data_IF_413294002415
#
_entry.id   IF_413294002415
#
_cell.length_a   1.000
_cell.length_b   1.000
_cell.length_c   1.000
_cell.angle_alpha   90.00
_cell.angle_beta   90.00
_cell.angle_gamma   90.00
#
_symmetry.space_group_name_H-M   'P 1'
#
loop_
_entity.id
_entity.type
_entity.pdbx_description
1 polymer ?
#
# COMPACT_ATOMS: atom_id res chain seq x y z
N UNK A 1 -9.87 -3.56 0.89
CA UNK A 1 -8.64 -3.65 0.62
C UNK A 1 -8.03 -2.14 0.44
N UNK A 2 -6.83 -2.06 1.27
CA UNK A 2 -5.98 -0.92 0.81
C UNK A 2 -4.58 -0.66 0.42
N UNK A 3 -4.33 0.06 -0.11
CA UNK A 3 -3.04 -0.44 -1.35
C UNK A 3 -2.01 1.33 -0.97
N UNK A 4 -1.23 0.82 -0.64
CA UNK A 4 0.11 2.01 -1.29
C UNK A 4 -0.17 2.37 -2.38
N UNK A 5 0.65 3.58 -3.20
CA UNK A 5 0.29 3.56 -4.36
C UNK A 5 2.04 3.57 -5.09
N UNK A 6 2.87 4.45 -4.95
CA UNK A 6 4.24 4.27 -5.56
C UNK A 6 4.99 2.86 -5.12
N UNK A 7 5.31 1.92 -6.02
CA UNK A 7 6.26 1.12 -5.82
C UNK A 7 5.25 -0.42 -4.85
N UNK A 8 3.66 -0.22 -5.16
CA UNK A 8 2.58 -1.63 -4.70
C UNK A 8 1.91 -1.58 -5.58
N UNK A 9 0.61 -0.17 -5.71
CA UNK A 9 -0.04 -0.82 -6.70
C UNK A 9 0.19 -0.20 -8.03
N UNK A 10 1.17 0.83 -8.27
CA UNK A 10 1.54 1.59 -9.54
C UNK A 10 3.00 1.22 -9.66
N UNK A 11 3.87 0.84 -10.60
CA UNK A 11 5.63 1.17 -10.93
C UNK A 11 5.65 2.56 -11.91
N UNK A 12 5.78 3.33 -10.56
CA UNK A 12 6.11 4.67 -11.36
C UNK A 12 7.60 4.80 -11.21
N UNK A 13 8.57 4.19 -11.23
CA UNK A 13 9.81 4.29 -11.41
C UNK A 13 10.28 5.31 -12.33
N UNK A 14 10.19 4.21 -13.63
CA UNK A 14 10.21 5.39 -14.98
C UNK A 14 9.70 6.17 -14.92
N UNK A 15 8.61 6.81 -14.87
CA UNK A 15 8.77 8.71 -14.94
C UNK A 15 8.98 9.37 -13.81
N UNK A 16 9.06 8.92 -12.99
CA UNK A 16 10.11 9.70 -11.38
C UNK A 16 11.34 9.41 -11.78
N UNK A 17 12.14 8.51 -12.85
CA UNK A 17 13.51 8.61 -13.36
C UNK A 17 13.44 9.81 -14.53
N UNK A 18 12.86 9.68 -15.31
CA UNK A 18 12.84 10.77 -16.74
C UNK A 18 12.53 12.12 -16.05
N UNK A 19 11.55 12.19 -14.95
CA UNK A 19 11.80 13.30 -14.34
C UNK A 19 12.72 14.28 -13.52
N UNK A 20 13.31 13.03 -12.91
CA UNK A 20 15.14 13.26 -11.92
C UNK A 20 16.32 13.65 -13.08
N UNK A 21 15.79 13.08 -14.05
CA UNK A 21 17.08 12.82 -15.47
C UNK A 21 16.58 14.11 -16.12
N UNK A 22 15.43 14.75 -16.25
CA UNK A 22 15.22 16.10 -16.61
C UNK A 22 15.81 17.10 -15.84
N UNK A 23 15.48 16.96 -14.59
CA UNK A 23 15.86 17.89 -13.47
C UNK A 23 17.66 18.11 -13.31
N UNK A 24 18.13 17.05 -13.18
CA UNK A 24 19.73 16.92 -13.46
C UNK A 24 20.03 16.89 -14.73
N UNK A 25 19.77 17.16 -15.97
CA UNK A 25 20.40 18.30 -17.21
C UNK A 25 19.97 19.28 -17.03
N UNK A 26 19.06 19.47 -16.78
CA UNK A 26 18.85 21.52 -16.50
C UNK A 26 19.97 21.80 -15.40
N UNK A 27 20.69 21.04 -14.83
CA UNK A 27 21.83 22.16 -14.04
C UNK A 27 22.71 21.40 -14.11
N UNK A 28 23.01 20.84 -15.75
CA UNK A 28 24.19 20.71 -16.07
C UNK A 28 24.71 19.28 -15.55
N UNK A 29 24.42 17.99 -15.03
CA UNK A 29 24.30 16.93 -15.38
C UNK A 29 24.08 16.23 -16.33
N UNK A 30 24.63 15.79 -17.20
CA UNK A 30 24.42 15.10 -18.61
C UNK A 30 24.16 13.58 -18.42
N UNK A 31 25.13 12.84 -17.33
CA UNK A 31 24.71 11.66 -17.07
C UNK A 31 23.50 10.92 -16.90
N UNK A 32 22.79 10.33 -17.72
CA UNK A 32 21.18 9.95 -16.70
C UNK A 32 21.66 8.69 -15.90
N UNK A 33 20.93 8.96 -14.66
CA UNK A 33 20.40 7.71 -13.79
C UNK A 33 19.64 6.37 -14.51
N UNK A 34 20.14 5.42 -14.16
CA UNK A 34 19.07 4.34 -14.50
C UNK A 34 17.99 3.75 -13.86
N UNK A 35 16.51 3.60 -14.42
CA UNK A 35 15.44 3.28 -13.25
C UNK A 35 16.26 2.62 -12.47
N UNK A 36 16.90 1.79 -12.67
CA UNK A 36 17.49 0.43 -11.81
C UNK A 36 18.02 1.07 -10.41
N UNK A 37 18.72 2.22 -10.69
CA UNK A 37 19.77 2.84 -9.68
C UNK A 37 18.62 4.20 -8.99
N UNK A 38 17.33 4.45 -9.67
CA UNK A 38 16.61 5.54 -8.77
C UNK A 38 15.54 4.81 -8.18
N UNK A 39 14.74 3.90 -8.69
CA UNK A 39 13.96 2.77 -7.78
C UNK A 39 14.16 2.37 -6.78
N UNK A 40 14.84 2.07 -5.62
CA UNK A 40 15.14 2.33 -4.24
C UNK A 40 14.79 3.20 -3.36
N UNK A 41 15.62 4.80 -3.97
CA UNK A 41 14.96 5.64 -3.51
C UNK A 41 13.56 6.06 -3.73
N UNK A 42 12.85 5.44 -4.01
CA UNK A 42 11.48 6.10 -4.87
C UNK A 42 10.82 6.04 -3.39
N UNK A 43 10.63 5.25 -2.30
CA UNK A 43 10.16 4.54 -1.23
C UNK A 43 10.12 5.59 -0.57
N UNK A 44 11.52 6.57 0.15
CA UNK A 44 11.78 7.65 0.59
C UNK A 44 11.54 8.70 -0.07
N UNK A 45 10.66 9.08 -1.02
CA UNK A 45 10.10 10.39 -2.02
C UNK A 45 11.13 10.81 -2.56
N UNK A 46 10.57 12.16 -2.82
CA UNK A 46 11.76 12.78 -3.36
C UNK A 46 12.78 13.50 -2.70
N UNK A 47 12.82 13.66 -1.52
CA UNK A 47 14.31 13.53 -0.36
C UNK A 47 15.41 12.86 -0.92
N UNK A 48 14.75 11.50 -0.97
CA UNK A 48 15.56 10.00 -1.48
C UNK A 48 16.64 9.81 -3.17
N UNK A 49 15.41 11.03 -3.83
CA UNK A 49 15.72 11.06 -5.33
C UNK A 49 16.72 11.92 -5.35
N UNK A 50 16.41 13.40 -4.05
CA UNK A 50 17.42 14.09 -4.30
C UNK A 50 18.52 14.16 -4.34
N UNK A 51 18.70 13.05 -2.90
CA UNK A 51 20.22 13.03 -2.45
C UNK A 51 20.83 11.83 -3.77
N UNK A 52 19.85 10.91 -4.24
CA UNK A 52 20.83 10.59 -5.24
C UNK A 52 21.34 11.07 -6.58
N UNK A 53 20.74 11.75 -6.82
CA UNK A 53 20.46 13.14 -8.05
C UNK A 53 21.70 14.25 -7.98
N UNK A 54 21.64 14.58 -6.99
CA UNK A 54 22.31 15.82 -6.74
C UNK A 54 22.99 15.50 -5.05
N UNK A 55 23.23 14.67 -4.54
CA UNK A 55 23.66 14.46 -3.07
C UNK A 55 23.21 15.37 -2.07
N UNK A 56 22.06 16.19 -2.13
CA UNK A 56 21.58 16.82 -1.36
C UNK A 56 20.46 16.10 -0.16
N UNK A 57 20.47 16.71 1.28
CA UNK A 57 19.76 16.42 2.03
C UNK A 57 18.96 17.59 2.47
N UNK A 58 18.12 17.63 3.34
CA UNK A 58 16.87 18.83 3.26
C UNK A 58 17.37 19.78 3.92
N UNK A 59 18.46 19.86 4.39
CA UNK A 59 19.21 21.51 5.16
C UNK A 59 19.84 22.07 3.98
N UNK A 60 20.03 21.47 2.77
CA UNK A 60 20.84 22.35 1.48
C UNK A 60 19.72 23.43 1.75
N UNK A 61 20.12 24.76 0.76
CA UNK A 61 19.16 26.13 0.39
C UNK A 61 18.73 25.75 -0.96
N UNK A 62 19.21 24.79 -1.33
CA UNK A 62 18.97 24.19 -2.70
C UNK A 62 17.41 23.43 -2.80
N UNK A 63 17.71 22.54 -1.63
CA UNK A 63 16.61 21.51 -1.29
C UNK A 63 15.12 22.17 -2.24
N UNK A 64 14.63 23.05 -1.29
CA UNK A 64 12.98 22.93 -1.63
C UNK A 64 12.75 23.84 -3.02
N UNK A 65 13.56 24.37 -3.52
CA UNK A 65 13.43 24.73 -5.25
C UNK A 65 13.56 23.43 -5.98
N UNK A 66 14.51 22.94 -6.08
CA UNK A 66 15.18 21.20 -6.31
C UNK A 66 13.68 20.31 -6.31
N UNK A 67 13.61 19.85 -5.01
CA UNK A 67 12.25 19.39 -4.68
C UNK A 67 10.91 20.20 -5.25
N UNK A 68 10.36 21.08 -5.28
CA UNK A 68 9.17 21.93 -6.09
C UNK A 68 9.42 21.75 -7.31
N UNK A 69 10.89 21.58 -8.40
CA UNK A 69 10.87 21.49 -9.63
C UNK A 69 11.05 20.14 -10.25
N UNK A 70 10.99 19.14 -9.29
CA UNK A 70 11.40 17.86 -9.29
C UNK A 70 9.92 17.37 -9.65
N UNK A 71 8.57 17.67 -8.61
CA UNK A 71 7.35 16.54 -9.12
C UNK A 71 6.77 18.17 -9.81
N UNK A 72 6.72 19.14 -10.26
CA UNK A 72 6.61 20.08 -11.49
C UNK A 72 6.74 18.94 -12.71
N UNK A 73 8.11 18.32 -13.12
CA UNK A 73 8.47 18.11 -13.90
C UNK A 73 7.99 16.36 -14.07
N UNK A 74 7.83 15.67 -12.63
CA UNK A 74 6.99 14.24 -12.71
C UNK A 74 5.17 14.97 -13.04
N UNK A 75 4.78 16.15 -13.10
CA UNK A 75 3.80 16.14 -13.00
C UNK A 75 3.23 16.23 -14.45
N UNK A 76 4.42 17.33 -15.27
CA UNK A 76 4.19 17.31 -16.80
C UNK A 76 4.43 16.05 -17.77
N UNK A 77 4.58 14.91 -17.08
CA UNK A 77 4.71 13.51 -17.92
C UNK A 77 4.02 12.75 -16.88
N UNK A 78 2.99 12.40 -16.06
CA UNK A 78 3.03 12.07 -15.10
C UNK A 78 2.43 10.35 -15.42
N UNK A 79 2.12 9.87 -16.34
CA UNK A 79 1.63 8.57 -16.63
C UNK A 79 2.04 7.81 -18.08
N UNK A 80 3.68 8.33 -18.36
CA UNK A 80 3.50 8.08 -19.69
C UNK A 80 4.17 6.50 -20.09
N UNK A 81 5.10 6.18 -18.84
CA UNK A 81 5.40 4.85 -18.67
C UNK A 81 5.25 4.18 -17.53
N UNK A 82 4.20 4.63 -16.66
CA UNK A 82 3.87 4.44 -15.72
C UNK A 82 2.49 3.41 -15.66
N UNK A 83 2.34 2.56 -14.97
CA UNK A 83 1.38 1.25 -14.82
C UNK A 83 1.21 0.18 -13.69
N UNK A 84 0.27 -0.26 -13.68
CA UNK A 84 0.08 -1.54 -12.10
C UNK A 84 1.02 -1.97 -12.71
N UNK A 85 1.37 -2.84 -11.32
CA UNK A 85 2.52 -3.60 -11.41
C UNK A 85 1.89 -4.97 -12.27
N UNK A 86 2.48 -5.98 -12.92
CA UNK A 86 2.35 -7.34 -13.49
C UNK A 86 1.37 -8.25 -12.46
N UNK A 87 -0.15 -8.27 -13.15
CA UNK A 87 -0.67 -9.05 -12.64
C UNK A 87 -1.74 -8.24 -11.37
N UNK A 88 -1.23 -7.04 -11.60
CA UNK A 88 -2.35 -5.94 -10.30
C UNK A 88 -3.50 -5.83 -10.53
N UNK A 89 -3.09 -5.60 -12.14
CA UNK A 89 -4.73 -5.34 -13.09
C UNK A 89 -5.75 -6.55 -12.57
N UNK A 90 -5.39 -7.76 -12.70
CA UNK A 90 -6.32 -8.58 -12.24
C UNK A 90 -6.62 -8.84 -10.96
N UNK A 91 -5.55 -8.40 -9.78
CA UNK A 91 -6.11 -8.50 -8.24
C UNK A 91 -7.16 -7.59 -8.31
N UNK A 92 -6.99 -6.33 -9.16
CA UNK A 92 -8.07 -5.38 -8.91
C UNK A 92 -9.44 -5.55 -9.64
N UNK A 93 -9.50 -6.56 -10.85
CA UNK A 93 -10.51 -7.04 -11.13
C UNK A 93 -11.24 -7.95 -10.31
N UNK A 94 -10.46 -9.03 -9.47
CA UNK A 94 -11.00 -9.96 -8.70
C UNK A 94 -11.56 -9.39 -7.49
N UNK A 95 -10.89 -8.29 -7.08
CA UNK A 95 -11.49 -7.78 -6.01
C UNK A 95 -12.81 -7.35 -6.08
N UNK A 96 -13.27 -6.31 -7.38
CA UNK A 96 -14.22 -5.85 -7.73
C UNK A 96 -15.19 -7.35 -8.22
N UNK A 97 -15.30 -8.05 -9.04
CA UNK A 97 -16.13 -8.93 -9.31
C UNK A 97 -16.70 -9.65 -8.05
N UNK A 98 -16.25 -9.84 -7.13
CA UNK A 98 -16.29 -10.39 -5.89
C UNK A 98 -16.89 -9.17 -4.49
N UNK A 99 -17.08 -7.61 -4.99
CA UNK A 99 -17.79 -7.19 -3.97
C UNK A 99 -16.40 -6.69 -3.03
N UNK A 100 -15.52 -6.63 -3.12
CA UNK A 100 -14.30 -6.04 -2.58
C UNK A 100 -13.73 -5.01 -2.99
N UNK A 101 -14.44 -4.16 -1.66
CA UNK A 101 -14.11 -2.43 -2.52
C UNK A 101 -12.51 -2.36 -1.87
N UNK A 102 -11.52 -1.23 -3.10
CA UNK A 102 -10.40 -1.70 -2.82
C UNK A 102 -10.05 0.37 -2.87
N UNK A 103 -9.26 0.35 -2.20
CA UNK A 103 -8.84 2.09 -1.82
C UNK A 103 -7.11 2.16 -2.08
N UNK A 104 -6.94 3.44 -2.06
CA UNK A 104 -5.29 3.80 -1.77
C UNK A 104 -5.29 5.06 -0.60
N UNK A 105 -4.06 4.72 -0.31
CA UNK A 105 -3.63 5.69 1.31
C UNK A 105 -1.71 5.22 0.71
N UNK A 106 -1.42 6.51 0.29
CA UNK A 106 -0.09 6.66 0.15
C UNK A 106 0.45 7.86 0.45
N UNK A 107 1.55 8.49 0.44
CA UNK A 107 2.12 9.75 1.34
C UNK A 107 2.09 10.63 0.08
N UNK A 108 2.29 10.09 -1.50
CA UNK A 108 2.25 11.56 -2.32
C UNK A 108 1.09 12.02 -2.12
N UNK A 109 1.47 13.59 -2.41
CA UNK A 109 0.48 14.96 -2.66
C UNK A 109 -0.66 14.34 -3.41
N UNK A 110 -2.27 14.89 -3.19
CA UNK A 110 -2.91 15.19 -3.71
C UNK A 110 -3.65 15.15 -5.16
N UNK A 111 -2.52 16.52 -5.35
CA UNK A 111 -2.24 17.52 -6.57
C UNK A 111 -1.51 16.79 -7.28
N UNK A 112 -0.72 15.33 -7.21
CA UNK A 112 0.15 14.17 -7.96
C UNK A 112 -0.59 12.93 -8.33
N UNK A 113 -1.54 12.48 -6.99
CA UNK A 113 -2.27 11.44 -6.91
C UNK A 113 -3.25 11.15 -7.83
N UNK A 114 -3.93 12.20 -7.75
CA UNK A 114 -5.30 12.09 -8.61
C UNK A 114 -5.13 12.69 -9.48
N UNK A 115 -4.48 13.34 -10.47
CA UNK A 115 -4.44 13.66 -11.94
C UNK A 115 -3.68 11.84 -12.20
N UNK A 116 -2.40 11.50 -11.50
CA UNK A 116 -1.87 10.35 -11.81
C UNK A 116 -3.12 9.19 -12.18
N UNK A 117 -3.89 8.38 -10.64
CA UNK A 117 -4.96 7.58 -10.86
C UNK A 117 -6.53 8.12 -12.29
N UNK A 118 -6.09 9.27 -12.51
CA UNK A 118 -7.07 9.55 -13.79
C UNK A 118 -6.49 9.38 -15.19
N UNK A 119 -5.27 9.22 -14.95
CA UNK A 119 -4.77 8.82 -16.16
C UNK A 119 -4.52 7.25 -16.87
N UNK A 120 -4.48 6.67 -15.60
CA UNK A 120 -5.01 5.39 -15.28
C UNK A 120 -5.72 4.53 -15.54
N UNK A 121 -6.87 5.36 -15.72
CA UNK A 121 -9.04 4.96 -15.82
C UNK A 121 -8.86 4.34 -13.70
N UNK A 122 -8.18 4.58 -13.17
CA UNK A 122 -8.57 4.21 -11.42
C UNK A 122 -9.24 4.84 -10.05
N UNK A 123 -9.16 6.15 -11.09
CA UNK A 123 -9.75 7.11 -9.53
C UNK A 123 -11.19 6.88 -9.33
N UNK A 124 -11.73 6.61 -10.57
CA UNK A 124 -13.55 6.22 -10.10
C UNK A 124 -13.58 4.61 -9.99
N UNK A 125 -12.67 3.88 -9.82
CA UNK A 125 -12.89 2.55 -9.50
C UNK A 125 -12.07 2.29 -8.48
N UNK A 126 -11.17 3.37 -7.38
CA UNK A 126 -11.05 3.52 -5.81
C UNK A 126 -12.02 3.72 -5.24
N UNK A 127 -12.78 2.83 -4.11
CA UNK A 127 -13.33 3.44 -3.08
C UNK A 127 -13.18 4.05 -2.77
N UNK A 128 -12.28 4.46 -2.25
CA UNK A 128 -11.48 6.00 -1.62
C UNK A 128 -9.72 6.20 -1.80
N UNK A 129 -9.71 7.43 -1.77
CA UNK A 129 -7.87 8.00 -1.95
C UNK A 129 -7.99 8.70 -0.75
N UNK A 130 -6.90 8.56 -0.10
CA UNK A 130 -6.20 8.95 0.79
C UNK A 130 -4.91 9.54 0.64
N UNK A 131 -4.61 10.85 0.36
CA UNK A 131 -3.53 11.14 -0.21
C UNK A 131 -2.12 11.75 1.06
N UNK A 132 -0.83 11.87 0.85
CA UNK A 132 -0.15 12.47 1.77
C UNK A 132 -0.68 14.01 2.12
N UNK A 133 -1.20 14.88 1.82
CA UNK A 133 -1.88 15.75 2.23
C UNK A 133 -3.47 16.33 2.51
N UNK A 134 -4.18 15.04 2.71
CA UNK A 134 -5.07 14.80 2.63
C UNK A 134 -5.67 14.95 4.36
N UNK A 135 -5.15 14.62 5.39
CA UNK A 135 -4.51 14.65 6.39
C UNK A 135 -3.55 15.29 7.38
N UNK A 136 -3.70 15.97 7.92
CA UNK A 136 -2.75 16.68 9.16
C UNK A 136 -1.51 15.63 9.14
N UNK A 137 -1.64 14.50 9.18
CA UNK A 137 -0.24 13.55 9.36
C UNK A 137 -0.80 12.24 8.33
N UNK A 138 0.44 11.53 8.36
CA UNK A 138 0.82 11.05 7.20
C UNK A 138 1.09 9.40 7.67
N UNK A 139 1.65 8.64 6.95
CA UNK A 139 2.20 7.26 7.21
C UNK A 139 3.60 7.51 7.95
N UNK A 140 4.09 6.84 8.72
CA UNK A 140 3.45 5.71 9.14
C UNK A 140 2.64 6.55 10.35
N UNK A 141 2.00 7.20 10.82
CA UNK A 141 0.74 7.27 11.37
C UNK A 141 -0.38 6.68 11.57
N UNK A 142 -1.06 6.47 12.13
CA UNK A 142 -2.30 5.19 11.36
C UNK A 142 -3.39 6.13 10.93
N UNK A 143 -3.32 7.48 11.27
CA UNK A 143 -4.77 7.83 11.08
C UNK A 143 -5.18 7.52 9.40
N UNK A 144 -4.19 8.09 8.52
CA UNK A 144 -4.84 7.64 7.50
C UNK A 144 -5.59 6.58 6.67
N UNK A 145 -4.99 5.49 7.06
CA UNK A 145 -5.66 4.06 7.17
C UNK A 145 -6.59 4.04 8.10
N UNK A 146 -6.94 4.65 9.22
CA UNK A 146 -8.20 5.09 9.97
C UNK A 146 -9.63 5.60 9.40
N UNK A 147 -9.02 6.75 8.95
CA UNK A 147 -9.99 7.94 7.56
C UNK A 147 -10.68 6.86 6.38
N UNK A 148 -9.29 6.02 5.61
CA UNK A 148 -9.57 4.91 4.81
C UNK A 148 -10.85 4.39 5.14
N UNK A 149 -10.73 3.45 6.23
CA UNK A 149 -11.70 2.46 6.67
C UNK A 149 -12.88 3.12 6.98
N UNK A 150 -12.87 4.54 7.55
CA UNK A 150 -14.37 5.06 7.92
C UNK A 150 -14.85 5.35 6.55
N UNK A 151 -14.23 6.33 5.36
CA UNK A 151 -14.61 6.56 4.42
C UNK A 151 -15.36 5.28 3.85
N UNK A 152 -14.91 4.09 3.72
CA UNK A 152 -15.47 2.82 2.89
C UNK A 152 -16.41 2.32 4.14
N UNK A 153 -16.44 2.20 5.25
CA UNK A 153 -17.58 1.79 6.42
C UNK A 153 -17.00 0.15 7.11
N UNK A 154 -15.54 0.25 6.70
CA UNK A 154 -15.32 -0.72 7.02
C UNK A 154 -14.39 -1.19 8.32
N UNK A 155 -14.49 -2.08 9.14
CA UNK A 155 -13.67 -2.33 10.64
C UNK A 155 -12.32 -2.49 10.27
N UNK A 156 -11.43 -1.69 10.82
CA UNK A 156 -9.87 -1.92 10.39
C UNK A 156 -9.52 -3.37 10.81
N UNK A 157 -9.95 -4.24 11.75
CA UNK A 157 -9.59 -5.72 11.66
C UNK A 157 -10.34 -6.64 10.72
N UNK A 158 -11.32 -6.47 9.67
CA UNK A 158 -11.51 -6.76 8.93
C UNK A 158 -10.73 -6.36 7.49
N UNK A 159 -9.83 -5.60 7.35
CA UNK A 159 -8.66 -4.75 6.50
C UNK A 159 -7.92 -5.31 6.15
N UNK A 160 -7.48 -5.45 5.29
CA UNK A 160 -5.72 -5.59 4.44
C UNK A 160 -5.26 -4.42 3.82
N UNK A 161 -3.98 -4.24 4.15
CA UNK A 161 -3.09 -2.60 4.13
C UNK A 161 -1.82 -3.88 3.03
N UNK A 162 -1.58 -3.29 1.90
CA UNK A 162 -0.56 -3.58 0.87
C UNK A 162 0.16 -2.53 0.63
N UNK A 163 1.51 -2.60 1.77
CA UNK A 163 3.15 -1.65 1.20
C UNK A 163 3.90 -1.89 1.12
N UNK A 164 5.16 -0.85 0.40
CA UNK A 164 6.42 -1.89 0.14
C UNK A 164 7.36 -1.23 0.58
N UNK A 165 7.14 -0.34 1.85
CA UNK A 165 7.81 0.25 2.80
C UNK A 165 7.76 -0.18 4.24
N UNK A 166 8.60 0.05 5.30
CA UNK A 166 8.44 0.08 6.92
C UNK A 166 7.43 0.51 7.44
N UNK A 167 7.18 1.86 7.05
CA UNK A 167 6.02 2.90 7.08
C UNK A 167 4.76 2.76 7.06
N UNK A 168 4.58 1.86 5.63
CA UNK A 168 3.32 1.16 5.54
C UNK A 168 3.36 -0.27 6.43
N UNK A 169 3.68 -0.73 7.31
CA UNK A 169 3.66 -2.02 8.38
C UNK A 169 3.26 -1.06 9.35
N UNK A 170 4.36 -0.21 9.63
CA UNK A 170 3.91 0.33 10.91
C UNK A 170 2.65 1.22 11.22
N UNK A 171 2.52 1.74 9.61
CA UNK A 171 0.73 2.60 9.94
C UNK A 171 -0.42 1.64 9.53
N UNK A 172 -0.49 0.52 9.35
CA UNK A 172 -1.02 -0.44 8.89
C UNK A 172 -1.58 -1.36 10.59
N UNK A 173 -0.12 -1.49 11.20
CA UNK A 173 -0.09 -2.52 12.58
C UNK A 173 -0.92 -1.78 13.33
N UNK A 174 -0.41 -0.31 13.14
CA UNK A 174 -0.82 0.39 14.64
C UNK A 174 -2.23 0.60 14.26
N UNK A 175 -2.73 1.37 13.16
CA UNK A 175 -4.30 0.86 12.50
C UNK A 175 -5.22 -0.01 12.89
N UNK A 176 -4.30 -1.50 13.17
CA UNK A 176 -5.24 -2.57 13.54
C UNK A 176 -5.66 -3.51 11.88
N UNK A 177 -5.37 -3.16 11.39
CA UNK A 177 -5.22 -3.81 9.70
C UNK A 177 -4.21 -5.10 9.88
N UNK A 178 -4.60 -6.11 8.82
CA UNK A 178 -3.34 -6.83 8.66
C UNK A 178 -2.64 -6.11 7.21
N UNK A 179 -1.51 -6.23 7.85
CA UNK A 179 -0.24 -5.65 6.75
C UNK A 179 0.44 -6.79 6.10
N UNK A 180 0.69 -6.57 4.90
CA UNK A 180 1.40 -7.65 3.72
C UNK A 180 2.28 -6.83 3.17
N UNK A 181 3.69 -6.90 3.28
CA UNK A 181 4.72 -5.94 2.21
C UNK A 181 4.74 -6.60 0.95
N UNK A 182 4.75 -5.89 -0.19
CA UNK A 182 4.61 -6.02 -1.62
C UNK A 182 6.16 -6.14 -2.12
N UNK A 183 6.91 -7.03 -1.72
CA UNK A 183 8.11 -7.48 -2.01
C UNK A 183 8.52 -7.15 -3.59
N UNK A 184 7.92 -7.20 -4.51
CA UNK A 184 7.83 -6.70 -6.19
C UNK A 184 8.32 -5.43 -5.80
N UNK A 185 7.80 -4.99 -5.05
CA UNK A 185 7.96 -3.04 -5.01
C UNK A 185 9.41 -2.02 -4.78
N UNK A 186 9.41 -1.16 -4.27
CA UNK A 186 11.07 -0.46 -4.56
C UNK A 186 11.43 -0.90 -2.79
N UNK A 187 12.29 -2.48 -2.95
CA UNK A 187 12.83 -2.60 -1.63
C UNK A 187 14.24 -2.42 -2.20
N UNK A 188 14.93 -1.79 -1.49
CA UNK A 188 16.47 -1.05 -1.24
C UNK A 188 17.25 -2.44 -0.33
N UNK A 189 18.32 -2.48 -1.13
CA UNK A 189 19.30 -3.11 0.14
C UNK A 189 19.82 -3.53 1.35
N UNK A 190 18.94 -2.34 1.98
CA UNK A 190 19.12 -2.29 3.40
C UNK A 190 17.98 -2.56 4.07
N UNK A 191 17.23 -2.60 3.30
CA UNK A 191 15.52 -2.79 3.80
C UNK A 191 15.69 -4.20 3.99
N UNK A 192 14.62 -4.44 5.44
CA UNK A 192 14.80 -5.64 5.97
C UNK A 192 13.17 -5.99 6.70
N UNK A 193 12.35 -6.53 5.43
CA UNK A 193 10.83 -6.27 5.59
C UNK A 193 10.33 -7.93 6.80
N UNK A 194 11.67 -8.69 6.90
CA UNK A 194 11.51 -9.39 8.05
C UNK A 194 10.94 -9.14 9.37
N UNK A 195 11.99 -7.79 9.05
CA UNK A 195 11.69 -7.07 10.75
C UNK A 195 10.55 -6.03 10.78
N UNK A 196 9.69 -5.90 9.97
CA UNK A 196 8.89 -4.86 9.84
C UNK A 196 7.89 -5.35 10.83
N UNK A 197 7.40 -6.28 10.81
CA UNK A 197 6.86 -7.20 11.76
C UNK A 197 4.85 -7.11 10.63
N UNK A 198 5.74 -7.44 9.79
CA UNK A 198 4.02 -7.70 9.13
C UNK A 198 3.78 -9.19 8.75
N UNK A 199 2.04 -9.40 8.59
CA UNK A 199 1.54 -10.70 8.72
C UNK A 199 2.08 -11.61 7.61
N UNK A 200 2.83 -11.13 6.26
CA UNK A 200 3.31 -11.70 5.04
C UNK A 200 3.98 -10.89 3.98
N UNK A 201 4.48 -11.78 3.26
CA UNK A 201 4.94 -10.74 2.08
C UNK A 201 4.94 -11.21 0.32
N UNK A 202 4.67 -10.84 -0.27
CA UNK A 202 3.93 -10.95 -1.62
C UNK A 202 5.13 -11.18 -2.41
N UNK A 203 5.53 -12.12 -3.57
CA UNK A 203 6.60 -12.14 -4.58
C UNK A 203 6.06 -11.43 -5.60
N UNK A 204 4.59 -11.19 -5.42
CA UNK A 204 3.87 -10.76 -7.00
C UNK A 204 2.46 -10.08 -6.55
N UNK A 205 2.09 -9.36 -7.35
CA UNK A 205 0.55 -8.87 -6.96
C UNK A 205 -0.24 -10.03 -6.87
N UNK A 206 -0.61 -11.17 -7.81
CA UNK A 206 -1.15 -11.95 -7.49
C UNK A 206 -1.21 -12.82 -6.49
N UNK A 207 -0.22 -13.09 -5.68
CA UNK A 207 0.22 -13.69 -4.44
C UNK A 207 -1.13 -12.95 -3.30
N UNK A 208 -1.51 -12.14 -3.87
CA UNK A 208 -2.57 -11.64 -2.92
C UNK A 208 -3.75 -12.40 -2.67
N UNK A 209 -4.71 -12.76 -4.01
CA UNK A 209 -5.41 -13.71 -4.16
C UNK A 209 -5.35 -15.25 -3.08
N UNK A 210 -4.56 -15.83 -2.56
CA UNK A 210 -4.38 -16.76 -1.87
C UNK A 210 -4.66 -16.26 -0.59
N UNK A 211 -4.21 -14.77 0.02
CA UNK A 211 -4.23 -14.78 1.11
C UNK A 211 -6.17 -14.47 1.12
N UNK A 212 -6.88 -13.92 0.39
CA UNK A 212 -8.40 -13.80 0.29
C UNK A 212 -9.33 -15.35 0.13
N UNK A 213 -8.11 -16.38 -0.93
CA UNK A 213 -8.83 -16.96 -0.66
C UNK A 213 -8.47 -17.98 0.96
N UNK A 214 -7.78 -17.49 1.49
CA UNK A 214 -7.27 -18.44 3.17
C UNK A 214 -8.07 -17.81 4.18
N UNK A 215 -8.65 -16.13 3.53
CA UNK A 215 -9.02 -15.33 4.70
C UNK A 215 -10.22 -15.72 5.19
N UNK A 216 -11.46 -16.22 3.66
CA UNK A 216 -12.71 -16.69 3.19
C UNK A 216 -12.66 -18.17 3.88
N UNK A 217 -12.07 -19.22 4.16
CA UNK A 217 -11.85 -20.46 5.18
C UNK A 217 -11.79 -20.34 6.17
N UNK A 218 -10.93 -19.55 7.23
CA UNK A 218 -10.90 -19.17 8.41
C UNK A 218 -12.32 -18.28 9.03
N UNK A 219 -13.36 -18.02 8.27
CA UNK A 219 -14.82 -17.16 8.35
C UNK A 219 -15.37 -18.52 8.57
N UNK A 220 -15.30 -19.02 7.34
CA UNK A 220 -16.79 -20.53 7.31
C UNK A 220 -16.28 -21.84 7.99
N UNK A 221 -15.41 -21.62 8.82
CA UNK A 221 -15.42 -22.49 10.20
C UNK A 221 -16.82 -22.57 10.88
N UNK A 222 -17.55 -23.74 11.05
CA UNK A 222 -18.86 -23.30 11.66
C UNK A 222 -18.09 -23.36 12.81
N UNK A 223 -18.72 -22.86 13.98
CA UNK A 223 -18.60 -22.72 15.78
C UNK A 223 -19.69 -24.31 15.69
N UNK A 224 -18.73 -25.07 16.37
CA UNK A 224 -19.47 -26.48 16.88
C UNK A 224 -19.81 -26.09 17.60
N UNK A 225 -21.08 -26.10 17.42
CA UNK A 225 -22.44 -26.59 18.87
C UNK A 225 -21.45 -26.91 20.12
N UNK A 226 -21.39 -27.24 21.60
CA UNK A 226 -20.69 -27.72 22.13
C UNK A 226 -22.12 -28.05 22.56
N UNK A 227 -22.57 -30.00 21.65
CA UNK A 227 -23.54 -30.71 22.09
C UNK A 227 -23.58 -30.36 23.76
N UNK A 228 -24.98 -30.23 24.03
CA UNK A 228 -26.26 -30.46 25.76
C UNK A 228 -25.93 -32.56 25.43
N UNK A 229 -25.59 -32.91 26.34
CA UNK A 229 -25.72 -34.11 26.62
C UNK A 229 -27.33 -33.98 27.39
N UNK A 230 -28.35 -35.06 26.93
CA UNK A 230 -29.11 -35.12 27.53
C UNK A 230 -29.20 -36.39 28.50
N UNK A 231 -29.29 -35.90 29.70
CA UNK A 231 -29.32 -36.47 30.88
C UNK A 231 -29.70 -37.69 31.05
N UNK A 232 -29.70 -38.50 31.77
CA UNK A 232 -30.27 -40.25 31.67
C UNK A 232 -30.76 -39.86 32.89
N UNK A 233 -32.22 -40.15 32.96
CA UNK A 233 -33.23 -40.63 34.03
C UNK A 233 -33.22 -41.78 34.69
N UNK A 234 -33.13 -41.80 35.65
CA UNK A 234 -32.66 -43.27 36.34
C UNK A 234 -34.16 -42.92 37.15
N UNK A 235 -34.66 -44.47 36.46
CA UNK A 235 -36.11 -44.54 37.23
C UNK A 235 -35.64 -45.45 38.17
N UNK A 236 -35.64 -45.00 39.93
CA UNK A 236 -35.98 -46.02 41.14
C UNK A 236 -37.07 -46.15 41.64
N UNK A 237 -38.25 -47.63 41.30
CA UNK A 237 -39.07 -48.34 41.53
C UNK A 237 -38.69 -48.90 42.73
N UNK A 238 -38.70 -48.92 43.91
CA UNK A 238 -38.98 -50.16 45.17
C UNK A 238 -40.26 -49.66 46.04
N UNK A 239 -41.08 -50.59 46.10
CA UNK A 239 -42.54 -50.89 46.80
C UNK A 239 -42.13 -51.09 48.49
N UNK A 240 -42.49 -50.72 49.20
CA UNK A 240 -43.71 -51.32 50.41
C UNK A 240 -42.97 -52.64 51.38
N UNK A 241 -42.96 -52.11 52.04
CA UNK A 241 -45.12 -52.54 52.77
C UNK A 241 -44.76 -51.10 53.78
#
# INVERSE_FOLDING_TARGET
MLFDLDGTLLDTAPDLTAALNRLRRAHGVLAPLSVAAVRPTISHGSPGMLKLGFGLERDDPRYAALDQRLLELYREAIAIETAPFPGMSEVLRHLEIHGIHWGVVTNKPGWLTEPLLKALDLWARAACVVSGDTLAKRKPDPEPLWHACTAVGAAPERSLYVGDAERDVLAGNQAGLTTLVAGFGYLGTEDRPEHWGAAGFLEQPVDLLDWLGAANTAVRKPVLQSGLSPGAATSDATARP
#
